data_IF_407376759784
#
_entry.id   IF_407376759784
#
_cell.length_a   1.000
_cell.length_b   1.000
_cell.length_c   1.000
_cell.angle_alpha   90.00
_cell.angle_beta   90.00
_cell.angle_gamma   90.00
#
_symmetry.space_group_name_H-M   'P 1'
#
loop_
_entity.id
_entity.type
_entity.pdbx_description
1 polymer ?
#
# COMPACT_ATOMS: atom_id res chain seq x y z
N UNK A 1 -15.56 -17.76 29.05
CA UNK A 1 -14.25 -17.78 29.30
C UNK A 1 -13.76 -16.68 29.52
N UNK A 2 -13.58 -15.60 30.71
CA UNK A 2 -12.75 -14.04 30.40
C UNK A 2 -11.99 -14.20 30.32
N UNK A 3 -11.87 -13.22 29.73
CA UNK A 3 -10.27 -12.05 28.93
C UNK A 3 -9.89 -11.30 30.08
N UNK A 4 -10.37 -11.06 31.47
CA UNK A 4 -9.87 -10.67 32.50
C UNK A 4 -8.07 -10.81 33.13
N UNK A 5 -7.47 -10.51 32.04
CA UNK A 5 -5.82 -10.53 32.06
C UNK A 5 -6.02 -9.84 33.54
N UNK A 6 -5.14 -10.35 33.92
CA UNK A 6 -4.69 -10.17 35.59
C UNK A 6 -3.99 -8.79 35.55
N UNK A 7 -4.18 -7.50 36.33
CA UNK A 7 -3.58 -6.31 36.20
C UNK A 7 -1.84 -6.57 36.89
N UNK A 8 -1.72 -7.40 37.35
CA UNK A 8 -0.14 -8.08 37.78
C UNK A 8 0.44 -8.57 36.84
N UNK A 9 -0.25 -8.69 35.58
CA UNK A 9 1.74 -9.39 34.55
C UNK A 9 2.16 -8.70 34.18
N UNK A 10 3.45 -8.73 34.39
CA UNK A 10 4.20 -7.88 33.62
C UNK A 10 4.08 -8.20 31.93
N UNK A 11 3.95 -8.93 31.55
CA UNK A 11 3.46 -8.70 29.92
C UNK A 11 1.93 -8.47 29.63
N UNK A 12 1.37 -7.54 30.87
CA UNK A 12 -0.03 -6.49 30.79
C UNK A 12 0.85 -5.38 30.96
N UNK A 13 1.70 -5.15 31.59
CA UNK A 13 2.33 -3.52 31.32
C UNK A 13 3.19 -3.65 29.83
N UNK A 14 3.61 -4.58 29.39
CA UNK A 14 4.53 -4.90 28.44
C UNK A 14 3.10 -4.22 26.74
N UNK A 15 2.10 -4.78 27.37
CA UNK A 15 0.94 -4.80 26.07
C UNK A 15 0.26 -3.25 26.47
N UNK A 16 0.60 -2.34 27.66
CA UNK A 16 -0.22 -1.48 27.44
C UNK A 16 1.19 -0.10 26.90
N UNK A 17 2.40 -0.59 27.07
CA UNK A 17 3.25 0.18 26.68
C UNK A 17 3.44 0.06 25.22
N UNK A 18 3.05 -0.73 24.33
CA UNK A 18 2.87 -1.26 22.95
C UNK A 18 1.80 -0.76 22.57
N UNK A 19 0.29 -0.61 23.70
CA UNK A 19 -0.98 0.32 23.32
C UNK A 19 -0.48 1.82 23.18
N UNK A 20 0.61 2.61 24.11
CA UNK A 20 0.41 3.81 24.03
C UNK A 20 1.78 4.17 22.66
N UNK A 21 2.73 3.14 22.45
CA UNK A 21 4.03 3.16 21.34
C UNK A 21 3.09 2.97 20.37
N UNK A 22 2.08 2.27 20.27
CA UNK A 22 1.47 1.62 18.93
C UNK A 22 0.07 2.90 18.58
N UNK A 23 0.38 4.55 19.31
CA UNK A 23 -0.39 5.84 18.77
C UNK A 23 0.40 5.93 18.08
N UNK A 24 1.61 6.36 18.00
CA UNK A 24 2.63 6.85 17.31
C UNK A 24 4.13 5.81 16.03
N UNK A 25 3.12 4.75 16.24
CA UNK A 25 3.65 3.58 14.93
C UNK A 25 5.33 3.60 14.42
N UNK A 26 6.00 3.63 15.32
CA UNK A 26 7.54 3.87 14.60
C UNK A 26 8.19 3.35 13.91
N UNK A 27 7.88 3.50 12.77
CA UNK A 27 8.39 2.75 11.28
C UNK A 27 9.10 2.96 11.09
N UNK A 28 10.44 2.24 10.66
CA UNK A 28 11.55 3.15 9.24
C UNK A 28 10.32 3.44 8.13
N UNK A 29 10.74 4.90 8.08
CA UNK A 29 10.31 4.86 6.57
C UNK A 29 10.97 5.00 5.31
N UNK A 30 10.13 4.54 4.02
CA UNK A 30 11.06 4.75 2.97
C UNK A 30 11.78 5.35 2.57
N UNK A 31 13.04 4.95 2.06
CA UNK A 31 14.04 5.97 1.29
C UNK A 31 13.21 6.95 0.33
N UNK A 32 12.73 7.92 0.38
CA UNK A 32 11.90 8.75 -0.73
C UNK A 32 13.23 9.75 -0.61
N UNK A 33 13.95 8.92 -1.63
CA UNK A 33 15.01 9.94 -2.42
C UNK A 33 14.54 10.23 -4.08
N UNK A 34 14.37 11.97 -3.66
CA UNK A 34 14.39 12.21 -5.02
C UNK A 34 15.45 12.23 -6.09
N UNK A 35 15.13 12.08 -6.79
CA UNK A 35 16.51 11.91 -7.82
C UNK A 35 16.67 13.47 -7.82
N UNK A 36 18.34 13.73 -8.08
CA UNK A 36 18.18 14.72 -8.21
C UNK A 36 17.70 16.02 -8.86
N UNK A 37 17.78 15.48 -10.62
CA UNK A 37 16.97 16.15 -11.23
C UNK A 37 15.47 15.91 -11.49
N UNK A 38 15.20 15.36 -10.45
CA UNK A 38 13.31 15.66 -10.48
C UNK A 38 12.55 16.45 -9.02
N UNK A 39 11.82 16.86 -10.13
CA UNK A 39 10.64 17.77 -9.14
C UNK A 39 9.25 17.21 -8.93
N UNK A 40 9.56 15.60 -9.35
CA UNK A 40 8.68 14.73 -8.56
C UNK A 40 8.76 13.51 -7.50
N UNK A 41 8.15 13.88 -6.68
CA UNK A 41 8.64 12.87 -5.24
C UNK A 41 7.87 11.68 -5.86
N UNK A 42 8.67 10.35 -5.13
CA UNK A 42 8.28 9.08 -5.53
C UNK A 42 7.11 8.85 -5.83
N UNK A 43 6.74 8.31 -6.48
CA UNK A 43 5.50 7.54 -7.08
C UNK A 43 5.44 5.68 -6.85
N UNK A 44 4.38 5.15 -6.70
CA UNK A 44 4.30 3.80 -6.02
C UNK A 44 3.22 3.59 -6.76
N UNK A 45 3.00 2.82 -8.44
CA UNK A 45 1.88 2.34 -9.08
C UNK A 45 1.47 0.91 -8.78
N UNK A 46 0.54 1.00 -8.59
CA UNK A 46 -0.21 -0.22 -7.60
C UNK A 46 -1.45 -1.22 -9.36
N UNK A 47 -0.87 -2.34 -9.66
CA UNK A 47 -1.31 -2.84 -10.31
C UNK A 47 -2.17 -4.30 -9.65
N UNK A 48 -3.21 -5.03 -10.63
CA UNK A 48 -3.86 -6.22 -10.25
C UNK A 48 -4.15 -6.77 -11.13
N UNK A 49 -4.29 -7.95 -11.11
CA UNK A 49 -5.27 -8.98 -12.16
C UNK A 49 -6.66 -9.02 -11.90
N UNK A 50 -7.16 -9.53 -10.99
CA UNK A 50 -8.22 -9.30 -10.14
C UNK A 50 -8.72 -9.05 -8.79
N UNK A 51 -10.16 -8.28 -9.55
CA UNK A 51 -10.52 -7.69 -8.20
C UNK A 51 -10.52 -8.46 -6.66
N UNK A 52 -10.61 -7.57 -5.61
CA UNK A 52 -10.79 -7.97 -4.40
C UNK A 52 -9.35 -8.67 -3.83
N UNK A 53 -8.14 -8.34 -4.59
CA UNK A 53 -7.12 -8.76 -3.94
C UNK A 53 -6.15 -8.05 -2.93
N UNK A 54 -7.09 -7.12 -2.39
CA UNK A 54 -6.32 -6.64 -1.65
C UNK A 54 -5.67 -5.41 -1.85
N UNK A 55 -5.34 -4.78 -3.26
CA UNK A 55 -4.97 -3.57 -4.02
C UNK A 55 -5.02 -2.43 -2.97
N UNK A 56 -6.30 -1.96 -2.62
CA UNK A 56 -6.38 -0.50 -1.69
C UNK A 56 -5.72 -0.76 -0.26
N UNK A 57 -6.05 -2.11 0.18
CA UNK A 57 -5.21 -2.13 1.25
C UNK A 57 -3.92 -2.27 1.83
N UNK A 58 -3.49 -2.78 0.36
CA UNK A 58 -1.76 -2.93 0.75
C UNK A 58 -1.36 -1.37 0.17
N UNK A 59 -1.88 0.06 -0.80
CA UNK A 59 -1.71 1.02 -0.33
C UNK A 59 -1.70 2.00 1.05
N UNK A 60 -2.88 1.77 1.44
CA UNK A 60 -3.37 2.30 2.95
C UNK A 60 -2.21 1.84 3.83
N UNK A 61 -1.26 0.21 3.46
CA UNK A 61 0.07 -0.02 4.33
C UNK A 61 0.82 0.70 3.87
N UNK A 62 1.25 0.72 2.85
CA UNK A 62 2.64 1.37 2.70
C UNK A 62 2.39 2.55 2.98
N UNK A 63 1.15 3.37 2.50
CA UNK A 63 1.34 4.78 3.36
C UNK A 63 2.04 5.18 4.27
N UNK A 64 1.65 4.26 5.35
CA UNK A 64 2.01 4.40 6.99
C UNK A 64 3.64 4.58 6.88
N UNK A 65 4.57 4.08 6.20
CA UNK A 65 5.76 4.33 5.79
C UNK A 65 6.08 5.47 5.27
N UNK A 66 5.19 6.01 4.43
CA UNK A 66 5.84 7.33 3.60
C UNK A 66 4.79 8.68 4.09
N UNK A 67 5.68 10.08 4.41
CA UNK A 67 4.85 11.21 5.08
C UNK A 67 4.00 12.00 4.01
N UNK A 68 2.42 12.21 4.66
CA UNK A 68 1.58 13.48 3.66
C UNK A 68 1.59 12.61 2.22
N UNK A 69 1.14 11.04 2.01
CA UNK A 69 0.83 10.62 0.71
C UNK A 69 -0.04 10.93 0.15
N UNK A 70 -0.36 11.22 -1.61
CA UNK A 70 -1.49 11.23 -2.02
C UNK A 70 -1.68 9.84 -2.57
N UNK A 71 -3.31 9.99 -2.68
CA UNK A 71 -3.52 8.59 -3.37
C UNK A 71 -5.07 8.83 -4.80
N UNK A 72 -4.34 8.34 -5.93
CA UNK A 72 -5.16 8.30 -7.06
C UNK A 72 -5.61 6.95 -7.15
N UNK A 73 -6.93 6.60 -7.85
CA UNK A 73 -7.66 5.81 -8.60
C UNK A 73 -8.06 5.67 -9.40
N UNK A 74 -7.31 5.09 -10.76
CA UNK A 74 -7.71 5.27 -11.99
C UNK A 74 -8.53 3.91 -12.85
N UNK A 75 -9.82 4.32 -13.27
CA UNK A 75 -10.73 3.31 -13.76
C UNK A 75 -11.88 2.52 -12.73
N UNK A 76 -11.28 2.95 -11.75
CA UNK A 76 -11.97 1.53 -10.83
C UNK A 76 -13.28 2.74 -9.38
N UNK A 77 -14.18 1.51 -8.99
CA UNK A 77 -14.86 2.92 -7.92
C UNK A 77 -14.27 3.10 -7.05
N UNK A 78 -14.75 4.04 -6.32
CA UNK A 78 -14.03 4.20 -4.87
C UNK A 78 -13.81 3.37 -4.08
N UNK A 79 -12.69 2.77 -3.59
CA UNK A 79 -12.72 1.81 -2.70
C UNK A 79 -12.91 1.75 -1.35
N UNK A 80 -13.58 1.10 -0.61
CA UNK A 80 -13.75 1.47 0.84
C UNK A 80 -12.91 1.68 1.85
N UNK A 81 -11.62 0.67 1.25
CA UNK A 81 -10.07 0.96 2.12
C UNK A 81 -9.89 2.57 2.19
N UNK A 82 -10.62 3.54 0.95
CA UNK A 82 -10.20 5.11 0.98
C UNK A 82 -11.29 5.79 1.68
N UNK A 83 -12.01 4.68 2.25
CA UNK A 83 -13.30 5.79 2.67
C UNK A 83 -13.40 6.95 3.30
N UNK A 84 -12.35 6.06 4.28
CA UNK A 84 -12.04 7.60 5.37
C UNK A 84 -10.99 8.51 5.54
N UNK A 85 -10.48 8.48 3.87
CA UNK A 85 -9.33 10.05 3.62
C UNK A 85 -9.76 10.72 2.88
N UNK A 86 -9.23 11.75 3.94
CA UNK A 86 -9.56 13.42 3.38
C UNK A 86 -9.82 13.39 2.07
N UNK A 87 -10.84 14.73 0.92
CA UNK A 87 -10.91 14.17 -0.33
C UNK A 87 -9.33 14.96 -0.85
N UNK A 88 -8.92 15.77 -0.64
CA UNK A 88 -7.50 16.18 -0.50
C UNK A 88 -6.66 15.06 -0.71
N UNK A 89 -6.80 14.37 -0.23
CA UNK A 89 -5.77 12.91 -0.12
C UNK A 89 -6.22 12.02 -1.38
N UNK A 90 -6.75 11.75 -1.71
CA UNK A 90 -7.82 10.96 -2.88
C UNK A 90 -8.15 11.52 -3.77
N UNK A 91 -7.45 10.93 -5.05
CA UNK A 91 -8.05 11.49 -6.23
C UNK A 91 -8.51 10.26 -7.26
N UNK A 92 -9.99 10.79 -7.58
CA UNK A 92 -10.67 9.39 -8.49
C UNK A 92 -10.94 9.95 -9.79
N UNK A 93 -10.70 8.89 -10.42
CA UNK A 93 -10.75 9.09 -11.90
C UNK A 93 -11.15 7.82 -12.77
N UNK A 94 -13.11 7.78 -12.62
CA UNK A 94 -13.60 6.23 -12.34
C UNK A 94 -13.83 6.24 -13.96
N UNK A 95 -14.34 4.86 -14.40
CA UNK A 95 -13.90 3.91 -15.70
C UNK A 95 -14.74 4.78 -16.57
N UNK A 96 -15.47 5.61 -16.38
CA UNK A 96 -16.59 6.44 -17.66
C UNK A 96 -16.17 7.81 -18.04
N UNK A 97 -14.58 8.10 -17.32
CA UNK A 97 -13.70 9.23 -17.58
C UNK A 97 -12.96 8.71 -18.62
N UNK A 98 -13.40 9.29 -20.36
CA UNK A 98 -12.25 8.79 -21.06
C UNK A 98 -11.01 9.06 -21.18
N UNK A 99 -10.87 10.28 -20.27
CA UNK A 99 -9.81 11.19 -20.26
C UNK A 99 -8.77 11.00 -19.06
N UNK A 100 -9.61 9.63 -18.15
CA UNK A 100 -8.82 9.66 -16.93
C UNK A 100 -7.24 9.30 -16.73
N UNK A 101 -6.58 8.88 -17.62
CA UNK A 101 -5.18 8.37 -17.26
C UNK A 101 -4.34 10.06 -17.62
N UNK A 102 -4.98 10.78 -18.63
CA UNK A 102 -4.33 12.05 -18.70
C UNK A 102 -4.54 12.94 -17.46
N UNK A 103 -5.97 13.03 -16.83
CA UNK A 103 -6.54 13.62 -15.95
C UNK A 103 -5.84 13.48 -14.64
N UNK A 104 -5.80 11.65 -14.68
CA UNK A 104 -4.88 11.66 -13.48
C UNK A 104 -3.38 11.64 -13.31
N UNK A 105 -2.64 11.66 -14.66
CA UNK A 105 -1.23 12.19 -14.60
C UNK A 105 -1.17 13.31 -14.67
N UNK A 106 -1.85 14.69 -14.79
CA UNK A 106 -1.99 15.92 -14.89
C UNK A 106 -2.09 16.11 -13.53
N UNK A 107 -3.07 16.02 -12.79
CA UNK A 107 -3.34 15.86 -11.13
C UNK A 107 -2.10 15.18 -10.41
N UNK A 108 -1.39 14.18 -10.80
CA UNK A 108 -0.12 13.66 -9.85
C UNK A 108 0.78 14.82 -10.17
N UNK A 109 1.04 15.53 -11.26
CA UNK A 109 2.00 16.69 -11.67
C UNK A 109 2.15 17.86 -11.35
N UNK A 110 0.43 18.24 -10.65
CA UNK A 110 -0.17 19.54 -10.04
C UNK A 110 0.33 18.63 -8.35
N UNK A 111 0.10 18.05 -7.67
CA UNK A 111 0.57 17.67 -6.60
C UNK A 111 2.42 16.69 -6.15
N UNK A 112 3.31 17.41 -6.89
CA UNK A 112 4.49 16.77 -7.52
C UNK A 112 5.31 16.70 -5.89
N UNK A 113 5.43 17.42 -5.05
CA UNK A 113 5.82 17.47 -4.08
C UNK A 113 5.18 16.26 -2.71
N UNK A 114 4.46 15.65 -2.94
CA UNK A 114 3.80 14.15 -2.24
C UNK A 114 4.23 13.16 -2.94
N UNK A 115 5.06 12.04 -2.26
CA UNK A 115 4.63 10.94 -2.59
C UNK A 115 3.24 10.15 -2.82
N UNK A 116 2.98 9.46 -3.89
CA UNK A 116 1.49 9.17 -4.64
C UNK A 116 1.54 7.29 -4.78
N UNK A 117 0.38 7.02 -4.31
CA UNK A 117 -0.06 5.69 -4.55
C UNK A 117 -0.72 5.74 -5.80
N UNK A 118 -0.54 5.55 -7.09
CA UNK A 118 -1.29 5.19 -7.89
C UNK A 118 -2.19 3.58 -8.24
N UNK A 119 -3.15 3.80 -8.15
CA UNK A 119 -3.87 1.96 -8.24
C UNK A 119 -4.53 2.20 -8.99
N UNK A 120 -4.12 1.52 -9.97
CA UNK A 120 -4.88 1.09 -11.41
C UNK A 120 -5.90 0.25 -11.41
N UNK A 121 -7.15 -0.14 -11.50
CA UNK A 121 -7.93 -1.00 -11.46
C UNK A 121 -7.60 -2.25 -12.44
N UNK A 122 -8.76 -3.25 -12.11
CA UNK A 122 -8.27 -4.50 -12.72
C UNK A 122 -8.12 -4.31 -14.09
N UNK A 123 -7.30 -5.52 -14.87
CA UNK A 123 -6.42 -5.30 -16.20
C UNK A 123 -6.41 -4.16 -16.77
N UNK A 124 -5.89 -3.03 -15.84
CA UNK A 124 -5.39 -1.93 -16.49
C UNK A 124 -3.36 -2.24 -16.04
N UNK A 125 -3.00 -3.24 -16.18
CA UNK A 125 -1.75 -3.61 -15.51
C UNK A 125 -1.02 -3.36 -16.71
N UNK A 126 -1.11 -2.97 -18.27
CA UNK A 126 -0.26 -2.34 -18.85
C UNK A 126 -0.25 -0.87 -19.11
N UNK A 127 -0.91 0.05 -18.64
CA UNK A 127 -1.07 1.48 -18.34
C UNK A 127 -0.33 1.72 -16.97
N UNK A 128 -0.54 0.81 -16.35
CA UNK A 128 0.69 0.75 -15.12
C UNK A 128 1.91 0.70 -15.17
N UNK A 129 2.53 -0.04 -16.53
CA UNK A 129 3.47 -0.31 -16.63
C UNK A 129 4.16 0.85 -17.59
N UNK A 130 3.28 1.28 -18.69
CA UNK A 130 3.44 2.76 -19.61
C UNK A 130 3.82 3.70 -18.14
N UNK A 131 2.38 3.63 -17.72
CA UNK A 131 3.02 5.26 -16.46
C UNK A 131 4.10 5.07 -15.57
N UNK A 132 4.77 3.80 -15.13
CA UNK A 132 6.11 3.64 -14.42
C UNK A 132 7.13 3.88 -15.56
N UNK A 133 7.23 3.76 -16.99
CA UNK A 133 8.30 4.16 -17.75
C UNK A 133 8.10 5.26 -18.39
N UNK A 134 7.13 6.30 -18.12
CA UNK A 134 6.58 7.34 -18.55
C UNK A 134 7.66 8.20 -17.34
N UNK A 135 7.03 8.28 -16.36
CA UNK A 135 7.31 8.76 -14.91
C UNK A 135 9.24 8.87 -14.62
N UNK A 136 9.37 7.33 -15.30
CA UNK A 136 11.29 7.20 -15.36
C UNK A 136 11.90 7.80 -16.30
N UNK A 137 11.03 8.27 -17.66
CA UNK A 137 11.61 8.44 -18.40
C UNK A 137 12.57 10.18 -18.33
N UNK A 138 13.02 10.10 -19.42
CA UNK A 138 13.51 11.85 -19.70
C UNK A 138 13.06 12.48 -19.54
N UNK A 139 11.99 12.95 -19.46
CA UNK A 139 11.10 14.03 -19.35
C UNK A 139 10.75 14.51 -17.89
N UNK A 140 10.49 13.23 -16.64
CA UNK A 140 10.55 13.34 -14.95
C UNK A 140 11.39 12.94 -14.51
N UNK A 141 12.32 12.06 -14.81
CA UNK A 141 13.26 11.59 -14.47
C UNK A 141 13.07 10.77 -12.94
N UNK A 142 11.93 10.73 -12.47
CA UNK A 142 11.50 10.14 -11.36
C UNK A 142 11.49 8.96 -10.73
N UNK A 143 11.82 8.67 -9.30
CA UNK A 143 11.55 7.74 -8.93
C UNK A 143 9.98 6.64 -9.03
N UNK A 144 10.03 6.38 -9.71
CA UNK A 144 8.51 5.48 -9.85
C UNK A 144 8.59 3.91 -9.40
N UNK A 145 8.16 2.98 -8.39
CA UNK A 145 8.03 2.09 -8.13
C UNK A 145 6.76 1.12 -8.78
N UNK A 146 7.12 0.18 -9.79
CA UNK A 146 5.84 -0.72 -9.80
C UNK A 146 5.78 -1.85 -8.96
N UNK A 147 4.28 -1.84 -8.58
CA UNK A 147 3.98 -2.90 -7.41
C UNK A 147 2.71 -3.57 -7.94
N UNK A 148 2.72 -5.56 -8.38
CA UNK A 148 1.85 -6.18 -8.61
C UNK A 148 1.14 -7.15 -7.43
N UNK A 149 -0.45 -6.44 -7.16
CA UNK A 149 -0.78 -7.26 -6.44
C UNK A 149 -1.21 -8.81 -7.07
N UNK A 150 -1.06 -9.58 -6.63
CA UNK A 150 -1.09 -10.93 -7.34
C UNK A 150 -2.15 -11.79 -6.75
N UNK A 151 -3.26 -12.39 -7.17
CA UNK A 151 -4.43 -13.15 -6.83
C UNK A 151 -3.72 -14.63 -6.26
N UNK A 152 -4.20 -15.12 -5.61
CA UNK A 152 -4.10 -17.03 -4.81
C UNK A 152 -3.61 -17.92 -6.60
N UNK A 153 -4.48 -17.14 -7.61
CA UNK A 153 -4.47 -18.10 -8.59
C UNK A 153 -3.37 -17.75 -9.86
N UNK A 154 -2.52 -17.12 -9.68
CA UNK A 154 -1.64 -16.38 -10.21
C UNK A 154 -0.60 -17.37 -9.77
N UNK A 155 -0.39 -18.33 -10.44
CA UNK A 155 0.80 -19.29 -10.57
C UNK A 155 2.25 -18.70 -11.56
N UNK A 156 2.28 -18.12 -12.35
CA UNK A 156 3.29 -17.57 -12.94
C UNK A 156 3.49 -16.15 -13.33
N UNK A 157 3.00 -15.85 -12.06
CA UNK A 157 3.02 -13.78 -12.04
C UNK A 157 3.46 -13.33 -13.47
N UNK A 158 2.48 -13.73 -14.46
CA UNK A 158 3.10 -12.99 -16.14
C UNK A 158 3.10 -11.94 -16.37
N UNK A 159 3.10 -11.27 -15.42
CA UNK A 159 3.29 -9.32 -15.23
C UNK A 159 4.58 -9.36 -15.16
N UNK A 160 5.76 -10.06 -14.33
CA UNK A 160 6.81 -9.57 -14.33
C UNK A 160 7.79 -9.79 -15.52
N UNK A 161 7.42 -10.72 -16.19
CA UNK A 161 8.25 -10.71 -17.75
C UNK A 161 7.07 -9.53 -18.47
N UNK A 162 6.65 -9.40 -18.26
CA UNK A 162 6.15 -7.99 -19.14
C UNK A 162 6.84 -6.95 -19.00
N UNK A 163 6.98 -7.09 -17.12
CA UNK A 163 7.14 -5.49 -16.62
C UNK A 163 9.04 -5.58 -17.07
N UNK A 164 9.78 -6.56 -16.97
CA UNK A 164 10.68 -7.06 -17.22
C UNK A 164 11.31 -6.53 -18.73
N UNK A 165 10.39 -6.99 -19.91
CA UNK A 165 10.54 -6.92 -21.15
C UNK A 165 10.44 -4.92 -21.64
N UNK A 166 9.76 -4.33 -20.39
CA UNK A 166 9.58 -2.46 -20.86
C UNK A 166 10.49 -1.96 -19.97
N UNK A 167 11.42 -2.66 -19.31
CA UNK A 167 12.57 -2.42 -19.43
C UNK A 167 12.31 -1.84 -17.07
N UNK A 168 11.79 -2.50 -16.93
CA UNK A 168 11.48 -2.42 -15.54
C UNK A 168 11.49 -4.15 -14.75
N UNK A 169 12.88 -3.76 -13.85
CA UNK A 169 13.26 -5.34 -13.17
C UNK A 169 12.77 -5.10 -12.15
N UNK A 170 13.13 -3.86 -11.46
CA UNK A 170 12.81 -3.86 -9.82
C UNK A 170 11.15 -4.12 -9.47
N UNK A 171 10.05 -4.98 -10.74
CA UNK A 171 9.02 -5.13 -9.70
C UNK A 171 8.89 -5.37 -8.50
N UNK A 172 8.42 -5.16 -7.52
CA UNK A 172 7.71 -5.31 -6.39
C UNK A 172 6.40 -6.52 -6.19
N UNK A 173 6.27 -7.85 -5.83
CA UNK A 173 5.04 -8.74 -6.22
C UNK A 173 4.79 -8.99 -4.87
N UNK A 174 3.23 -8.38 -4.62
CA UNK A 174 2.72 -8.77 -3.17
C UNK A 174 1.28 -9.74 -3.15
N UNK A 175 1.01 -10.39 -2.29
CA UNK A 175 0.40 -11.37 -2.20
C UNK A 175 -0.92 -11.38 -1.53
N UNK A 176 -2.02 -11.53 -2.32
CA UNK A 176 -2.73 -11.59 -1.33
C UNK A 176 -3.51 -11.78 0.19
N UNK A 177 -3.68 -11.07 0.84
CA UNK A 177 -3.88 -11.88 2.64
C UNK A 177 -4.57 -13.16 2.81
N UNK A 178 -5.49 -13.77 1.77
CA UNK A 178 -5.64 -15.21 1.68
C UNK A 178 -5.05 -16.10 1.46
N UNK A 179 -3.47 -15.82 0.58
CA UNK A 179 -2.60 -16.39 0.15
C UNK A 179 -2.13 -17.31 1.21
N UNK A 180 -2.82 -18.84 1.94
CA UNK A 180 -2.15 -19.53 2.80
C UNK A 180 -0.50 -19.95 2.62
N UNK A 181 0.05 -19.65 1.19
CA UNK A 181 1.33 -20.15 1.42
C UNK A 181 2.10 -18.97 1.05
N UNK A 182 3.08 -19.12 1.99
CA UNK A 182 4.74 -18.58 2.70
C UNK A 182 5.34 -19.26 1.37
N UNK A 183 4.87 -19.74 0.60
CA UNK A 183 5.80 -20.32 -0.51
C UNK A 183 5.80 -20.31 -1.96
N UNK A 184 5.53 -18.83 -2.46
CA UNK A 184 5.90 -18.33 -3.81
C UNK A 184 6.89 -17.30 -3.60
N UNK A 185 8.90 -18.25 -3.76
CA UNK A 185 9.52 -16.99 -4.00
C UNK A 185 9.31 -15.71 -4.60
N UNK A 186 10.05 -14.63 -3.78
CA UNK A 186 10.30 -13.19 -4.18
C UNK A 186 8.50 -12.65 -4.20
N UNK A 187 7.52 -13.26 -3.55
CA UNK A 187 6.65 -12.65 -3.18
C UNK A 187 6.43 -11.99 -1.64
N UNK A 188 5.91 -11.11 -1.40
CA UNK A 188 5.67 -9.63 -0.26
C UNK A 188 4.26 -10.37 0.36
N UNK A 189 3.86 -11.16 1.04
CA UNK A 189 2.46 -11.20 1.70
C UNK A 189 1.89 -9.75 2.63
N UNK A 190 0.92 -9.50 2.03
CA UNK A 190 0.28 -8.53 2.55
C UNK A 190 -0.29 -8.97 4.02
N UNK A 191 0.04 -8.16 5.18
CA UNK A 191 -0.81 -7.92 6.41
C UNK A 191 -2.11 -8.69 6.55
N UNK A 192 -2.68 -9.15 7.20
CA UNK A 192 -3.99 -9.34 7.90
C UNK A 192 -4.24 -8.65 8.28
N UNK A 193 -5.46 -7.88 8.29
CA UNK A 193 -6.19 -7.07 9.20
C UNK A 193 -6.98 -7.64 10.60
N UNK A 194 -6.63 -7.43 11.90
CA UNK A 194 -7.46 -8.01 12.55
C UNK A 194 -9.12 -7.99 12.86
N UNK A 195 -9.92 -8.59 13.06
CA UNK A 195 -11.45 -8.43 12.94
C UNK A 195 -11.67 -6.51 13.31
N UNK A 196 -11.67 -6.52 14.47
CA UNK A 196 -11.59 -5.40 14.94
C UNK A 196 -11.45 -3.86 14.73
N UNK A 197 -9.80 -4.10 13.58
CA UNK A 197 -9.23 -2.95 13.22
C UNK A 197 -10.05 -2.84 11.07
N UNK A 198 -10.23 -4.35 10.84
CA UNK A 198 -10.81 -4.38 9.50
C UNK A 198 -12.78 -3.62 9.71
N UNK A 199 -12.89 -4.13 10.94
CA UNK A 199 -14.48 -3.28 11.02
C UNK A 199 -14.24 -1.87 10.94
N UNK A 200 -13.61 -1.65 11.76
CA UNK A 200 -13.06 0.02 11.82
C UNK A 200 -13.06 0.71 10.54
N UNK A 201 -11.77 -0.27 9.74
CA UNK A 201 -11.47 0.48 8.29
C UNK A 201 -12.42 0.53 7.08
N UNK A 202 -12.97 -0.54 7.26
CA UNK A 202 -13.89 -1.05 5.86
C UNK A 202 -15.02 -0.68 6.25
N UNK A 203 -15.53 -0.77 7.48
CA UNK A 203 -17.47 -0.52 7.79
C UNK A 203 -17.55 0.85 8.39
N UNK A 204 -16.36 1.16 9.45
CA UNK A 204 -17.02 2.78 10.23
C UNK A 204 -16.02 3.59 8.76
N UNK A 205 -15.28 3.49 8.47
CA UNK A 205 -14.37 4.38 7.26
C UNK A 205 -13.60 5.31 7.72
N UNK A 206 -12.86 4.75 8.62
CA UNK A 206 -11.47 5.51 9.62
C UNK A 206 -10.70 4.91 8.54
N UNK A 207 -9.90 6.24 8.69
CA UNK A 207 -8.32 5.63 8.18
C UNK A 207 -7.32 4.38 9.07
N UNK A 208 -6.38 3.99 8.16
CA UNK A 208 -6.13 2.74 8.61
C UNK A 208 -5.03 2.85 10.05
N UNK A 209 -4.69 4.33 10.37
CA UNK A 209 -4.38 5.08 11.41
C UNK A 209 -5.34 5.46 12.50
N UNK A 210 -6.39 5.64 11.91
CA UNK A 210 -7.66 6.00 13.01
C UNK A 210 -7.69 4.09 13.85
N UNK A 211 -8.03 3.41 12.45
CA UNK A 211 -8.56 1.97 13.03
C UNK A 211 -7.44 1.09 13.85
N UNK A 212 -6.49 1.64 13.72
CA UNK A 212 -5.19 0.40 14.28
C UNK A 212 -5.46 1.49 16.15
N UNK A 213 -5.71 2.78 16.14
CA UNK A 213 -5.22 3.57 17.38
C UNK A 213 -6.80 3.44 18.07
N UNK A 214 -7.81 2.88 17.58
CA UNK A 214 -9.12 2.50 18.19
C UNK A 214 -9.23 1.28 18.53
N UNK A 215 -8.56 0.64 18.16
CA UNK A 215 -8.73 -0.97 18.51
C UNK A 215 -8.48 -1.01 19.82
N UNK A 216 -9.00 -2.05 20.33
CA UNK A 216 -9.24 -1.80 22.28
C UNK A 216 -8.36 -3.15 22.36
N UNK A 217 -8.26 -4.21 21.23
CA UNK A 217 -7.49 -5.18 21.65
C UNK A 217 -6.16 -5.63 21.02
N UNK A 218 -5.38 -5.19 22.26
CA UNK A 218 -4.56 -5.40 22.54
C UNK A 218 -3.08 -6.22 21.65
N UNK A 219 -3.16 -7.15 21.86
CA UNK A 219 -2.71 -8.45 21.35
C UNK A 219 -3.27 -8.45 19.72
N UNK A 220 -4.36 -7.53 19.29
CA UNK A 220 -4.49 -7.55 17.81
C UNK A 220 -3.60 -6.59 16.90
N UNK A 221 -3.41 -5.90 18.15
CA UNK A 221 -2.65 -4.27 17.65
C UNK A 221 -1.02 -4.40 17.49
N UNK A 222 -0.35 -5.44 18.83
CA UNK A 222 0.64 -6.57 18.54
C UNK A 222 1.31 -6.80 17.54
N UNK A 223 0.61 -7.91 17.42
CA UNK A 223 0.31 -9.00 15.76
C UNK A 223 0.21 -8.19 15.07
N UNK A 224 -0.64 -6.66 14.60
CA UNK A 224 -0.54 -6.11 12.87
C UNK A 224 0.77 -5.39 13.26
N UNK A 225 1.71 -4.74 14.46
CA UNK A 225 2.31 -3.99 14.09
C UNK A 225 3.89 -5.29 13.70
N UNK A 226 3.81 -6.02 14.54
CA UNK A 226 4.90 -7.04 14.08
C UNK A 226 4.46 -7.70 12.75
N UNK A 227 3.77 -8.26 11.71
CA UNK A 227 3.31 -8.28 10.40
C UNK A 227 3.78 -7.01 9.33
N UNK A 228 3.38 -5.85 10.29
CA UNK A 228 3.75 -4.49 9.51
C UNK A 228 5.25 -4.28 9.05
N UNK A 229 6.00 -4.69 10.47
CA UNK A 229 7.54 -4.39 10.70
C UNK A 229 8.01 -4.95 9.59
N UNK A 230 7.37 -6.63 9.35
CA UNK A 230 8.02 -8.01 8.53
C UNK A 230 7.92 -6.82 7.05
N UNK A 231 6.25 -6.73 6.67
CA UNK A 231 6.11 -6.22 5.32
C UNK A 231 7.08 -4.71 4.70
N UNK A 232 7.16 -3.95 5.90
CA UNK A 232 7.47 -2.87 5.40
C UNK A 232 9.18 -3.45 5.42
N UNK A 233 9.80 -4.15 6.61
CA UNK A 233 11.41 -4.29 5.90
C UNK A 233 11.58 -5.30 5.04
N UNK A 234 10.70 -6.06 4.25
CA UNK A 234 10.78 -7.14 3.06
C UNK A 234 10.67 -5.92 1.86
N UNK A 235 10.17 -4.91 2.05
CA UNK A 235 9.94 -3.85 0.80
C UNK A 235 11.20 -2.61 0.74
N UNK A 236 11.86 -2.77 1.84
CA UNK A 236 12.51 -1.83 1.77
C UNK A 236 13.73 -2.57 1.27
N UNK A 237 14.14 -4.19 1.52
CA UNK A 237 14.82 -4.50 0.72
C UNK A 237 14.85 -5.28 -0.71
N UNK A 238 13.92 -4.39 -1.34
CA UNK A 238 13.23 -4.45 -2.48
C UNK A 238 13.46 -3.52 -3.36
N UNK A 239 13.63 -2.11 -2.48
CA UNK A 239 13.46 -0.28 -2.83
C UNK A 239 15.07 -0.06 -2.64
N UNK A 240 16.03 -1.01 -2.21
CA UNK A 240 17.51 -0.93 -2.26
C UNK A 240 18.48 -1.77 -3.11
N UNK A 241 17.26 -2.99 -3.30
CA UNK A 241 18.20 -3.94 -4.64
C UNK A 241 18.16 -3.45 -6.07
#
# INVERSE_FOLDING_TARGET
>A
MSTDIIRQDPAYSRLLDLRERATTLPFKKFPLNRAPESELAPSFLIARYDGGVGASTAASMLALFVDNPLFVQIGGNASRAFQGLPKEDLLSFPFDDPDRFDNAFDARLEHASRPAFIEFEQTLYREAITATCILRGDRFHSSATLIFVASPDDEKIKYRILAEKAGIDDLIVLGAPQVQKESRAGVIRIPTLPKEIASAFYTHGKTLPEAIRSCPGLFSIAKLEQDLREFNHKILERLQS
#
